data_IF_190192808407
#
_entry.id   IF_190192808407
#
_cell.length_a   1.000
_cell.length_b   1.000
_cell.length_c   1.000
_cell.angle_alpha   90.00
_cell.angle_beta   90.00
_cell.angle_gamma   90.00
#
_symmetry.space_group_name_H-M   'P 1'
#
loop_
_entity.id
_entity.type
_entity.pdbx_description
1 polymer ?
#
# COMPACT_ATOMS: atom_id res chain seq x y z
N UNK A 1 26.20 -1.29 -7.92
CA UNK A 1 24.80 -1.51 -7.91
C UNK A 1 24.01 -1.40 -6.56
N UNK A 2 23.36 -0.76 -6.17
CA UNK A 2 22.72 -1.18 -4.60
C UNK A 2 21.80 -2.34 -4.55
N UNK A 3 21.79 -3.19 -5.47
CA UNK A 3 21.30 -4.38 -5.37
C UNK A 3 21.48 -4.91 -7.08
N UNK A 4 21.27 -6.34 -7.32
CA UNK A 4 21.87 -7.28 -8.06
C UNK A 4 20.64 -7.24 -9.23
N UNK A 5 19.45 -7.24 -8.73
CA UNK A 5 18.80 -7.91 -10.06
C UNK A 5 17.44 -6.58 -9.27
N UNK A 6 16.19 -6.41 -10.57
CA UNK A 6 15.44 -5.63 -10.79
C UNK A 6 14.93 -6.13 -8.88
N UNK A 7 13.80 -7.14 -9.32
CA UNK A 7 13.39 -8.17 -8.05
C UNK A 7 13.75 -7.50 -6.58
N UNK A 8 15.04 -7.42 -6.44
CA UNK A 8 15.50 -7.47 -5.41
C UNK A 8 15.08 -5.60 -5.17
N UNK A 9 15.23 -5.12 -5.73
CA UNK A 9 14.70 -3.69 -5.66
C UNK A 9 13.02 -3.62 -5.45
N UNK A 10 12.05 -4.34 -6.07
CA UNK A 10 10.48 -4.39 -5.95
C UNK A 10 10.81 -5.05 -4.61
N UNK A 11 11.38 -6.09 -4.25
CA UNK A 11 10.84 -6.70 -2.88
C UNK A 11 11.48 -6.03 -1.89
N UNK A 12 12.95 -5.18 -1.77
CA UNK A 12 12.79 -3.98 -0.83
C UNK A 12 11.85 -2.99 -0.57
N UNK A 13 11.53 -2.28 -1.33
CA UNK A 13 10.13 -1.58 -1.83
C UNK A 13 9.02 -1.94 -0.48
N UNK A 14 8.67 -3.23 -1.07
CA UNK A 14 7.62 -4.09 -0.05
C UNK A 14 7.91 -4.11 1.14
N UNK A 15 9.48 -4.53 1.42
CA UNK A 15 9.62 -4.87 2.58
C UNK A 15 9.55 -3.40 3.63
N UNK A 16 10.37 -2.18 2.89
CA UNK A 16 10.39 -1.04 3.28
C UNK A 16 8.99 -0.53 4.00
N UNK A 17 7.65 -0.58 2.74
CA UNK A 17 6.50 -0.39 3.04
C UNK A 17 5.69 -0.85 4.19
N UNK A 18 5.94 -2.66 4.44
CA UNK A 18 5.40 -3.40 5.85
C UNK A 18 6.16 -2.81 6.64
N UNK A 19 7.68 -2.09 7.12
CA UNK A 19 8.45 -1.86 8.33
C UNK A 19 7.77 0.01 8.34
N UNK A 20 7.15 0.41 7.45
CA UNK A 20 6.46 2.05 7.83
C UNK A 20 5.37 1.29 8.65
N UNK A 21 4.40 0.35 7.55
CA UNK A 21 3.26 -0.01 8.14
C UNK A 21 2.94 -0.49 10.07
N UNK A 22 4.22 -1.05 9.87
CA UNK A 22 4.76 -1.67 11.02
C UNK A 22 4.84 -0.45 12.46
N UNK A 23 5.56 0.20 12.26
CA UNK A 23 5.67 1.17 13.06
C UNK A 23 4.69 2.47 13.27
N UNK A 24 4.05 3.13 11.89
CA UNK A 24 2.53 3.29 11.86
C UNK A 24 1.54 2.32 13.27
N UNK A 25 1.48 1.66 12.86
CA UNK A 25 0.46 0.62 13.33
C UNK A 25 0.78 0.53 15.44
N UNK A 26 2.31 0.42 15.53
CA UNK A 26 2.95 0.57 16.66
C UNK A 26 2.67 1.78 17.81
N UNK A 27 2.49 2.60 16.65
CA UNK A 27 1.71 3.92 17.72
C UNK A 27 0.36 3.83 17.56
N UNK A 28 -0.49 3.65 16.93
CA UNK A 28 -1.89 3.16 16.80
C UNK A 28 -2.21 2.08 17.89
N UNK A 29 -1.56 1.18 18.30
CA UNK A 29 -1.76 0.27 19.13
C UNK A 29 -1.48 0.09 20.59
N UNK A 30 -0.39 0.98 20.63
CA UNK A 30 0.38 1.76 22.19
C UNK A 30 -0.94 2.69 22.61
N UNK A 31 -1.50 3.49 21.88
CA UNK A 31 -2.23 4.57 22.37
C UNK A 31 -3.45 4.26 23.69
N UNK A 32 -2.92 4.64 24.84
CA UNK A 32 -4.09 4.50 25.92
C UNK A 32 -5.55 4.38 25.44
N UNK A 33 -6.06 4.98 24.52
CA UNK A 33 -7.15 4.99 23.95
C UNK A 33 -7.50 4.11 23.40
N UNK A 34 -6.86 3.76 22.62
CA UNK A 34 -7.06 2.31 21.20
C UNK A 34 -6.80 0.86 22.46
N UNK A 35 -5.86 0.72 23.51
CA UNK A 35 -5.81 0.20 24.33
C UNK A 35 -7.10 -0.27 25.65
N UNK A 36 -7.80 1.07 25.44
CA UNK A 36 -8.82 1.08 26.15
C UNK A 36 -10.37 0.36 25.28
N UNK A 37 -10.55 1.18 23.66
CA UNK A 37 -11.48 1.05 22.76
C UNK A 37 -11.13 -0.88 22.04
N UNK A 38 -10.22 -1.06 22.75
CA UNK A 38 -10.10 -2.67 22.21
C UNK A 38 -9.99 -3.68 23.22
N UNK A 39 -10.50 -3.50 24.12
CA UNK A 39 -10.72 -3.85 25.55
C UNK A 39 -12.14 -4.35 25.63
N UNK A 40 -12.58 -2.64 25.88
CA UNK A 40 -14.00 -2.43 26.06
C UNK A 40 -14.99 -2.57 24.75
N UNK A 41 -14.71 -2.33 23.91
CA UNK A 41 -15.93 -1.90 22.67
C UNK A 41 -16.07 -2.76 21.54
N UNK A 42 -15.14 -4.13 21.72
CA UNK A 42 -14.91 -4.73 20.36
C UNK A 42 -14.63 -4.78 18.79
N UNK A 43 -13.74 -3.63 18.97
CA UNK A 43 -13.77 -2.77 17.41
C UNK A 43 -13.13 -3.64 16.96
N UNK A 44 -13.87 -4.78 16.01
CA UNK A 44 -13.48 -5.15 14.81
C UNK A 44 -12.99 -4.66 13.67
N UNK A 45 -13.99 -3.19 13.66
CA UNK A 45 -13.86 -1.99 12.26
C UNK A 45 -12.69 -1.20 12.26
N UNK A 46 -12.14 -1.12 13.43
CA UNK A 46 -10.61 -0.63 13.49
C UNK A 46 -9.41 -1.38 13.61
N UNK A 47 -9.79 -2.64 13.67
CA UNK A 47 -8.80 -3.71 13.46
C UNK A 47 -8.61 -4.25 11.79
N UNK A 48 -9.76 -4.17 11.15
CA UNK A 48 -9.72 -4.16 9.56
C UNK A 48 -9.58 -3.16 9.06
N UNK A 49 -9.68 -1.78 9.23
CA UNK A 49 -8.66 -0.34 8.72
C UNK A 49 -7.54 -0.72 8.60
N UNK A 50 -7.33 -0.81 10.09
CA UNK A 50 -5.47 -1.17 10.43
C UNK A 50 -5.17 -1.99 9.13
N UNK A 51 -5.30 -3.22 9.29
CA UNK A 51 -5.34 -4.29 8.53
C UNK A 51 -4.73 -3.90 6.96
N UNK A 52 -5.84 -3.45 6.34
CA UNK A 52 -5.79 -2.67 4.99
C UNK A 52 -4.99 -1.50 4.92
N UNK A 53 -4.87 -0.55 5.67
CA UNK A 53 -4.09 0.67 5.43
C UNK A 53 -2.48 -0.46 5.79
N UNK A 54 -2.18 -1.62 6.28
CA UNK A 54 -0.75 -1.63 6.19
C UNK A 54 -0.31 -2.14 4.86
N UNK A 55 -1.75 -3.10 4.37
CA UNK A 55 -1.21 -3.55 3.29
C UNK A 55 -1.02 -2.18 1.73
N UNK A 56 -2.30 -1.26 2.04
CA UNK A 56 -1.72 0.17 1.78
C UNK A 56 -0.26 0.31 1.49
N UNK A 57 0.25 0.25 2.45
CA UNK A 57 1.80 1.00 2.22
C UNK A 57 2.83 0.12 1.48
N UNK A 58 2.56 -1.44 2.06
CA UNK A 58 3.13 -2.08 1.14
C UNK A 58 2.98 -2.24 -0.11
N UNK A 59 1.72 -2.06 -0.77
CA UNK A 59 1.47 -1.85 -2.30
C UNK A 59 2.31 -0.69 -2.80
N UNK A 60 2.19 0.28 -1.75
CA UNK A 60 2.29 1.71 -2.55
C UNK A 60 4.04 2.04 -2.99
N UNK A 61 4.86 1.68 -1.92
CA UNK A 61 5.65 2.08 -1.25
C UNK A 61 6.58 0.46 -2.44
N UNK A 62 6.05 -0.72 -2.49
CA UNK A 62 6.42 -1.85 -3.39
C UNK A 62 6.28 -0.66 -5.39
N UNK A 63 5.43 -0.28 -5.35
CA UNK A 63 5.00 0.40 -6.84
C UNK A 63 6.51 1.63 -7.33
N UNK A 64 6.06 2.10 -5.98
CA UNK A 64 7.49 3.39 -6.05
C UNK A 64 8.66 2.75 -6.30
N UNK A 65 8.97 1.40 -5.77
CA UNK A 65 10.30 0.75 -6.32
C UNK A 65 10.63 -0.19 -7.34
N UNK A 66 8.95 -0.40 -7.96
CA UNK A 66 8.85 -1.61 -9.65
C UNK A 66 9.48 0.22 -10.43
N UNK A 67 8.87 1.38 -10.26
CA UNK A 67 9.58 2.29 -11.03
C UNK A 67 11.07 2.37 -10.75
N UNK A 68 11.55 3.03 -9.68
CA UNK A 68 12.94 2.63 -9.24
C UNK A 68 14.07 1.49 -10.03
N UNK A 69 13.50 0.21 -9.58
CA UNK A 69 14.36 -0.69 -10.52
C UNK A 69 13.79 -1.02 -11.92
N UNK A 70 12.73 -0.39 -12.74
CA UNK A 70 12.68 -0.21 -14.46
C UNK A 70 13.84 1.00 -14.64
N UNK A 71 13.63 2.04 -13.77
CA UNK A 71 14.75 3.52 -14.00
C UNK A 71 16.23 2.80 -14.10
N UNK A 72 16.17 1.78 -13.37
CA UNK A 72 18.03 1.48 -12.91
C UNK A 72 18.22 0.55 -13.81
N UNK A 73 17.78 -0.60 -14.21
CA UNK A 73 18.08 -1.57 -14.79
C UNK A 73 17.58 -1.44 -16.11
N UNK A 74 16.74 -0.78 -17.05
CA UNK A 74 16.16 -0.57 -18.67
C UNK A 74 17.38 0.23 -18.98
N UNK A 75 17.47 -0.52 -20.21
CA UNK A 75 18.61 0.51 -21.26
C UNK A 75 17.61 2.23 -21.73
N UNK A 76 18.42 3.01 -21.49
CA UNK A 76 18.15 4.45 -21.74
C UNK A 76 17.28 4.25 -23.20
N UNK A 77 16.26 5.11 -23.48
CA UNK A 77 15.16 4.99 -24.37
C UNK A 77 14.31 4.17 -24.25
N UNK A 78 14.16 2.85 -23.66
CA UNK A 78 13.26 1.96 -23.69
C UNK A 78 11.91 2.37 -23.56
N UNK A 79 10.81 2.16 -23.99
CA UNK A 79 9.50 2.71 -23.36
C UNK A 79 9.10 2.37 -22.51
N UNK A 80 9.45 1.48 -21.09
CA UNK A 80 8.98 1.15 -19.85
C UNK A 80 10.06 1.97 -19.21
N UNK A 81 10.68 2.79 -19.65
CA UNK A 81 11.78 3.24 -18.68
C UNK A 81 11.37 4.02 -18.06
N UNK A 82 10.81 4.58 -16.80
CA UNK A 82 10.46 6.37 -16.67
C UNK A 82 11.32 7.32 -16.64
N UNK A 83 10.92 8.52 -17.42
CA UNK A 83 11.91 9.55 -18.26
C UNK A 83 12.14 9.99 -16.91
N UNK A 84 11.58 10.47 -15.66
CA UNK A 84 12.23 10.89 -14.58
C UNK A 84 12.47 9.80 -13.13
N UNK A 85 13.18 9.84 -12.45
CA UNK A 85 13.54 8.63 -11.43
C UNK A 85 12.35 8.58 -10.69
N UNK A 86 11.81 10.34 -10.08
CA UNK A 86 10.91 10.22 -8.95
C UNK A 86 9.03 10.28 -9.54
N UNK A 87 9.42 9.75 -10.61
CA UNK A 87 7.79 9.94 -11.73
C UNK A 87 7.06 8.75 -10.84
N UNK A 88 7.12 7.37 -10.59
CA UNK A 88 6.49 6.42 -9.79
C UNK A 88 5.67 7.14 -7.91
N UNK A 89 6.72 8.12 -7.66
CA UNK A 89 6.32 8.64 -6.18
C UNK A 89 5.16 9.16 -6.25
N UNK A 90 4.59 9.83 -7.29
CA UNK A 90 3.57 10.97 -7.31
C UNK A 90 2.13 10.56 -6.81
N UNK A 91 2.44 8.89 -7.44
CA UNK A 91 1.03 8.22 -7.37
C UNK A 91 1.06 7.98 -5.74
N UNK A 92 1.93 7.03 -5.23
CA UNK A 92 1.77 7.09 -3.79
C UNK A 92 1.44 7.78 -2.82
N UNK A 93 2.06 9.04 -3.00
CA UNK A 93 2.06 10.65 -2.41
C UNK A 93 0.68 11.01 -2.39
N UNK A 94 0.13 11.07 -3.84
CA UNK A 94 -1.44 11.72 -3.37
C UNK A 94 -2.26 10.27 -2.97
N UNK A 95 -2.14 9.23 -2.81
CA UNK A 95 -3.03 8.02 -3.07
C UNK A 95 -3.09 8.11 -1.22
N UNK A 96 -1.51 8.07 -0.36
CA UNK A 96 -1.65 8.49 1.12
C UNK A 96 -2.22 9.62 1.26
N UNK A 97 -2.11 10.99 0.47
CA UNK A 97 -2.93 12.08 1.08
C UNK A 97 -4.32 12.06 0.86
N UNK A 98 -4.71 11.68 0.35
CA UNK A 98 -6.12 11.28 0.12
C UNK A 98 -6.58 10.18 0.84
N UNK A 99 -6.23 9.03 1.39
CA UNK A 99 -6.55 8.01 2.56
C UNK A 99 -6.54 9.19 3.53
N UNK A 100 -5.11 9.76 4.04
CA UNK A 100 -5.57 10.69 5.03
C UNK A 100 -6.56 11.84 5.34
N UNK A 101 -6.61 12.14 4.32
CA UNK A 101 -8.00 13.12 3.92
C UNK A 101 -9.37 12.41 4.31
N UNK A 102 -9.30 11.37 3.38
CA UNK A 102 -10.61 10.17 4.33
C UNK A 102 -10.84 10.12 5.35
N UNK A 103 -9.47 9.83 6.55
CA UNK A 103 -9.59 9.11 7.84
C UNK A 103 -10.16 9.97 8.25
N UNK A 104 -9.75 11.63 7.97
CA UNK A 104 -10.18 12.61 8.50
C UNK A 104 -11.77 13.25 8.51
N UNK A 105 -12.09 13.01 7.10
CA UNK A 105 -13.67 13.15 7.05
C UNK A 105 -14.60 12.31 7.75
N UNK A 106 -14.09 10.88 8.50
CA UNK A 106 -14.32 9.75 9.40
C UNK A 106 -15.00 10.54 10.57
N UNK A 107 -14.40 11.28 10.76
CA UNK A 107 -14.44 11.97 12.21
C UNK A 107 -15.97 11.86 12.45
N UNK A 108 -16.70 11.10 13.39
CA UNK A 108 -17.78 11.17 13.81
C UNK A 108 -18.18 12.11 14.87
N UNK A 109 -18.84 13.13 14.42
CA UNK A 109 -19.49 14.37 15.47
C UNK A 109 -19.89 13.88 16.67
N UNK A 110 -19.70 13.70 17.87
CA UNK A 110 -20.83 13.52 18.48
C UNK A 110 -21.56 14.05 18.71
N UNK A 111 -23.34 13.96 18.83
CA UNK A 111 -24.02 14.43 19.08
C UNK A 111 -25.11 14.09 20.49
N UNK A 112 -25.72 15.20 20.88
CA UNK A 112 -26.91 14.84 21.71
C UNK A 112 -28.06 14.83 21.15
N UNK A 113 -28.39 13.53 21.64
CA UNK A 113 -29.77 13.16 21.24
C UNK A 113 -30.82 13.30 22.92
N UNK A 114 -32.18 13.80 22.47
CA UNK A 114 -32.90 13.46 23.80
C UNK A 114 -33.80 12.40 23.39
N UNK A 115 -33.53 10.98 24.20
CA UNK A 115 -34.44 10.28 24.27
C UNK A 115 -35.38 9.70 25.14
N UNK A 116 -36.85 9.74 25.62
CA UNK A 116 -37.82 9.61 26.64
C UNK A 116 -37.12 10.90 27.86
N UNK A 117 -36.90 12.37 26.95
CA UNK A 117 -36.47 13.36 27.88
C UNK A 117 -35.48 13.48 29.02
N UNK A 118 -34.12 11.97 28.37
CA UNK A 118 -32.87 12.65 29.04
C UNK A 118 -31.95 12.86 27.88
N UNK A 119 -31.01 13.38 28.39
CA UNK A 119 -30.40 14.01 27.18
C UNK A 119 -28.93 12.57 26.91
N UNK A 120 -28.92 11.89 25.53
CA UNK A 120 -27.95 11.20 25.43
C UNK A 120 -26.70 11.37 24.60
N UNK A 121 -25.44 11.14 25.39
CA UNK A 121 -24.17 11.57 24.20
C UNK A 121 -24.36 10.12 23.64
N UNK A 122 -24.46 9.95 22.30
CA UNK A 122 -24.50 9.19 21.58
C UNK A 122 -23.18 9.20 20.48
N UNK A 123 -22.05 8.66 20.70
CA UNK A 123 -21.14 8.24 19.87
C UNK A 123 -21.72 7.74 18.28
N UNK A 124 -22.62 7.81 18.34
CA UNK A 124 -23.43 7.64 17.03
C UNK A 124 -22.83 8.18 15.18
N UNK A 125 -22.26 7.53 14.39
CA UNK A 125 -22.54 7.92 13.32
C UNK A 125 -23.36 8.50 12.56
N UNK A 126 -23.64 9.88 12.49
CA UNK A 126 -24.73 9.97 11.81
C UNK A 126 -23.99 9.43 10.15
N UNK A 127 -25.22 8.95 9.40
CA UNK A 127 -24.89 8.28 8.04
C UNK A 127 -24.43 9.83 7.12
N UNK A 128 -22.82 9.71 6.76
CA UNK A 128 -22.54 10.38 6.15
C UNK A 128 -23.48 11.09 5.42
N UNK A 129 -23.39 12.50 5.11
CA UNK A 129 -23.97 13.19 3.75
C UNK A 129 -23.49 12.31 2.52
N UNK A 130 -24.49 11.94 1.73
CA UNK A 130 -24.40 11.03 0.42
C UNK A 130 -23.09 11.67 -0.61
N UNK A 131 -22.39 12.66 -0.19
CA UNK A 131 -21.24 12.78 -1.01
C UNK A 131 -19.80 12.43 -0.15
N UNK A 132 -20.15 12.20 1.06
CA UNK A 132 -18.87 11.68 1.63
C UNK A 132 -19.24 10.32 1.44
N UNK A 133 -20.65 9.61 1.42
CA UNK A 133 -20.20 7.96 0.71
C UNK A 133 -19.53 7.61 -0.44
N UNK A 134 -20.21 8.63 -1.13
CA UNK A 134 -19.78 9.26 -2.98
C UNK A 134 -18.46 8.79 -3.04
N UNK A 135 -17.16 9.44 -1.90
CA UNK A 135 -16.48 9.99 -2.04
C UNK A 135 -15.38 8.78 -1.37
N UNK A 136 -15.92 8.22 -0.08
CA UNK A 136 -15.60 7.29 0.38
C UNK A 136 -15.52 5.78 -1.10
N UNK A 137 -16.38 5.64 -1.79
CA UNK A 137 -16.49 4.04 -3.04
C UNK A 137 -15.83 4.60 -3.55
N UNK A 138 -15.69 6.09 -4.42
CA UNK A 138 -14.76 6.82 -5.27
C UNK A 138 -13.27 6.26 -5.21
N UNK A 139 -13.24 6.33 -3.30
CA UNK A 139 -11.73 5.91 -2.95
C UNK A 139 -11.49 4.90 -2.84
N UNK A 140 -11.99 3.97 -2.05
CA UNK A 140 -12.21 2.48 -2.38
C UNK A 140 -11.55 2.08 -3.87
N UNK A 141 -12.46 2.36 -4.86
CA UNK A 141 -12.26 2.04 -6.12
C UNK A 141 -10.85 2.39 -6.67
N UNK A 142 -10.22 3.92 -6.40
CA UNK A 142 -9.25 3.70 -6.46
C UNK A 142 -7.66 3.43 -5.64
N UNK A 143 -8.08 2.55 -4.39
CA UNK A 143 -7.21 1.91 -4.07
C UNK A 143 -7.05 0.81 -4.59
N UNK A 144 -8.59 -0.07 -5.34
CA UNK A 144 -7.97 -1.57 -5.96
C UNK A 144 -7.96 -1.01 -6.78
N UNK A 145 -7.76 -0.16 -7.80
CA UNK A 145 -7.42 0.14 -8.93
C UNK A 145 -5.54 0.51 -8.89
N UNK A 146 -4.85 1.12 -7.74
CA UNK A 146 -3.80 0.92 -7.48
C UNK A 146 -2.96 -0.49 -7.60
N UNK A 147 -3.70 -1.00 -6.85
CA UNK A 147 -3.34 -2.74 -6.03
C UNK A 147 -3.41 -3.66 -7.48
N UNK A 148 -4.33 -3.60 -8.26
CA UNK A 148 -3.91 -3.60 -9.77
C UNK A 148 -2.55 -3.53 -10.48
N UNK A 149 -2.56 -2.29 -10.33
CA UNK A 149 -1.28 -1.56 -11.27
C UNK A 149 -0.05 -1.65 -10.22
N UNK A 150 0.15 -2.11 -9.33
CA UNK A 150 1.56 -2.08 -8.58
C UNK A 150 1.04 -4.00 -8.58
N UNK A 151 0.22 -4.93 -8.66
CA UNK A 151 0.32 -6.06 -8.76
C UNK A 151 1.12 -6.44 -10.46
N UNK A 152 0.43 -5.51 -11.33
CA UNK A 152 0.73 -5.52 -13.00
C UNK A 152 2.44 -5.65 -13.00
N UNK A 153 2.67 -4.01 -12.54
CA UNK A 153 4.28 -4.05 -12.53
C UNK A 153 4.90 -5.10 -11.74
N UNK A 154 4.72 -5.25 -10.34
CA UNK A 154 5.53 -6.47 -9.61
C UNK A 154 6.03 -7.55 -10.39
N UNK A 155 4.65 -7.93 -11.04
CA UNK A 155 4.74 -9.35 -12.07
C UNK A 155 5.30 -9.38 -12.99
N UNK A 156 5.35 -8.18 -13.61
CA UNK A 156 6.38 -7.77 -15.07
C UNK A 156 7.92 -8.63 -14.51
N UNK A 157 7.90 -7.70 -13.40
CA UNK A 157 9.52 -7.73 -13.08
C UNK A 157 9.72 -9.13 -12.20
N UNK A 158 8.98 -9.93 -11.83
CA UNK A 158 8.96 -11.33 -11.11
C UNK A 158 8.96 -12.36 -12.00
N UNK A 159 8.16 -12.18 -13.29
CA UNK A 159 8.02 -12.94 -14.48
C UNK A 159 9.83 -13.23 -14.91
N UNK A 160 10.17 -11.81 -15.13
CA UNK A 160 11.30 -11.95 -16.41
C UNK A 160 12.65 -12.45 -15.45
N UNK A 161 12.48 -12.54 -14.43
CA UNK A 161 13.86 -13.12 -13.34
C UNK A 161 13.43 -14.93 -13.58
N UNK A 162 12.09 -15.29 -13.58
CA UNK A 162 12.13 -16.68 -13.59
C UNK A 162 12.62 -17.03 -14.97
N UNK A 163 12.39 -16.25 -16.23
CA UNK A 163 12.72 -16.71 -17.39
C UNK A 163 14.05 -16.76 -17.66
N UNK A 164 14.86 -16.02 -17.02
CA UNK A 164 16.63 -15.49 -16.86
C UNK A 164 17.28 -17.18 -16.12
N UNK A 165 16.04 -17.24 -15.19
CA UNK A 165 16.73 -18.70 -14.17
C UNK A 165 16.82 -20.31 -15.06
N UNK A 166 15.50 -19.53 -15.80
CA UNK A 166 15.11 -21.15 -16.25
C UNK A 166 16.31 -21.51 -17.27
N UNK A 167 16.22 -20.47 -18.09
CA UNK A 167 17.56 -20.20 -19.43
C UNK A 167 18.68 -20.39 -19.02
N UNK A 168 19.33 -19.95 -17.57
CA UNK A 168 20.81 -20.25 -17.16
C UNK A 168 20.75 -21.50 -16.98
N UNK A 169 19.65 -22.44 -16.31
CA UNK A 169 19.38 -23.72 -16.21
C UNK A 169 19.72 -24.99 -17.48
N UNK A 170 18.92 -24.14 -18.32
CA UNK A 170 18.86 -25.47 -19.69
C UNK A 170 20.11 -24.73 -20.84
N UNK A 171 20.87 -24.06 -20.00
CA UNK A 171 22.59 -23.65 -20.90
C UNK A 171 23.08 -25.01 -20.92
N UNK A 172 23.25 -26.26 -21.79
CA UNK A 172 24.13 -26.85 -22.37
C UNK A 172 25.46 -26.79 -21.46
N UNK A 173 26.03 -27.32 -20.23
CA UNK A 173 27.66 -27.51 -19.94
C UNK A 173 28.03 -28.03 -21.13
N UNK A 174 28.71 -27.17 -21.91
CA UNK A 174 29.47 -27.40 -23.12
C UNK A 174 30.54 -27.66 -23.37
N UNK A 175 31.41 -28.76 -22.45
CA UNK A 175 32.34 -29.39 -22.51
C UNK A 175 33.47 -28.26 -22.47
N UNK A 176 34.07 -27.99 -21.60
CA UNK A 176 35.27 -27.68 -21.43
C UNK A 176 36.39 -29.51 -21.20
N UNK A 177 36.45 -29.74 -22.75
CA UNK A 177 37.33 -30.59 -23.18
C UNK A 177 37.97 -30.17 -24.52
N UNK A 178 39.25 -30.71 -23.88
CA UNK A 178 40.46 -30.99 -25.03
C UNK A 178 41.02 -29.63 -25.64
N UNK A 179 42.65 -29.60 -25.75
CA UNK A 179 43.67 -30.43 -24.98
C UNK A 179 44.53 -29.69 -24.45
#
# INVERSE_FOLDING_TARGET
RLADTPLAVALCGVAAGGGLATTENFMYIFSQESIEKAFGENDLESAYGRIAASFAHMVWTGYAACGLAKWQFLPPGHPQRPRRRASYLLTPIVLHGLYNWCSTLQKCEPYEETYQGKLYKSDGCYLPPLWRMAFKVAHTVVVLLSFYWWHSEFSEIAGEEEEEVIAGSNAPANSAASP
#
